data_IF_051737442220
#
_entry.id   IF_051737442220
#
_cell.length_a   1.000
_cell.length_b   1.000
_cell.length_c   1.000
_cell.angle_alpha   90.00
_cell.angle_beta   90.00
_cell.angle_gamma   90.00
#
_symmetry.space_group_name_H-M   'P 1'
#
loop_
_entity.id
_entity.type
_entity.pdbx_description
1 polymer ?
#
# COMPACT_ATOMS: atom_id res chain seq x y z
N UNK A 1 -5.65 -8.18 -30.49
CA UNK A 1 -4.84 -7.96 -29.22
C UNK A 1 -5.16 -8.09 -28.20
N UNK A 2 -5.61 -9.07 -27.18
CA UNK A 2 -6.29 -8.91 -26.14
C UNK A 2 -5.11 -8.08 -25.33
N UNK A 3 -5.54 -7.43 -23.84
CA UNK A 3 -4.36 -6.38 -23.18
C UNK A 3 -4.37 -7.58 -22.39
N UNK A 4 -2.38 -7.74 -22.49
CA UNK A 4 -1.90 -8.03 -21.08
C UNK A 4 -1.80 -7.65 -19.46
N UNK A 5 -2.80 -8.35 -19.02
CA UNK A 5 -3.35 -7.82 -17.36
C UNK A 5 -2.15 -7.81 -16.71
N UNK A 6 -1.15 -7.31 -16.47
CA UNK A 6 0.24 -7.57 -15.65
C UNK A 6 -0.39 -8.61 -14.56
N UNK A 7 0.91 -9.84 -14.10
CA UNK A 7 1.00 -10.38 -13.10
C UNK A 7 0.96 -10.12 -12.14
N UNK A 8 0.67 -10.17 -10.96
CA UNK A 8 0.59 -9.13 -9.71
C UNK A 8 1.94 -9.76 -9.33
N UNK A 9 3.13 -8.58 -9.57
CA UNK A 9 4.31 -8.60 -8.78
C UNK A 9 4.27 -8.70 -7.87
N UNK A 10 5.09 -10.13 -7.15
CA UNK A 10 5.29 -10.28 -5.75
C UNK A 10 5.66 -9.31 -4.60
N UNK A 11 4.99 -9.38 -3.44
CA UNK A 11 5.49 -8.36 -2.86
C UNK A 11 6.91 -7.91 -2.49
N UNK A 12 7.44 -6.38 -2.27
CA UNK A 12 8.94 -5.67 -2.17
C UNK A 12 9.05 -6.67 -1.42
N UNK A 13 10.75 -7.60 -2.09
CA UNK A 13 11.67 -8.19 -0.75
C UNK A 13 11.79 -7.52 0.44
N UNK A 14 11.93 -7.66 1.53
CA UNK A 14 12.50 -6.52 2.67
C UNK A 14 11.42 -5.75 3.10
N UNK A 15 10.45 -5.57 2.87
CA UNK A 15 9.24 -5.03 3.95
C UNK A 15 8.65 -6.13 4.35
N UNK A 16 8.64 -5.61 5.66
CA UNK A 16 7.95 -6.60 6.81
C UNK A 16 6.59 -6.04 6.89
N UNK A 17 6.37 -4.64 7.68
CA UNK A 17 5.05 -3.99 7.41
C UNK A 17 5.10 -2.79 6.63
N UNK A 18 4.14 -2.02 6.83
CA UNK A 18 3.47 -0.93 6.51
C UNK A 18 2.60 0.14 7.18
N UNK A 19 2.89 1.26 7.83
CA UNK A 19 2.00 1.61 8.49
C UNK A 19 1.78 2.66 8.06
N UNK A 20 0.17 3.20 7.71
CA UNK A 20 -0.32 4.48 7.20
C UNK A 20 -1.41 5.07 8.41
N UNK A 21 -1.40 6.48 9.12
CA UNK A 21 -2.09 6.94 9.66
C UNK A 21 -2.02 5.98 11.34
N UNK A 22 -1.04 5.39 11.49
CA UNK A 22 -1.58 4.70 12.73
C UNK A 22 -1.98 3.32 12.11
N UNK A 23 -2.26 3.15 11.24
CA UNK A 23 -2.97 1.91 11.04
C UNK A 23 -1.81 1.02 10.84
N UNK A 24 -1.78 -0.40 10.73
CA UNK A 24 -1.04 -1.58 10.18
C UNK A 24 -1.48 -1.58 8.75
N UNK A 25 -1.37 -1.13 7.58
CA UNK A 25 -2.03 -1.41 6.39
C UNK A 25 -1.54 -2.61 5.69
N UNK A 26 0.15 -2.81 5.80
CA UNK A 26 0.77 -4.61 6.10
C UNK A 26 1.20 -4.94 6.74
N UNK A 27 1.47 -6.55 7.09
CA UNK A 27 1.89 -7.21 8.16
C UNK A 27 2.48 -8.64 7.61
N UNK A 28 2.81 -9.04 9.12
CA UNK A 28 3.02 -10.52 8.73
C UNK A 28 2.21 -11.26 8.47
N UNK A 29 0.84 -11.11 8.68
CA UNK A 29 -0.15 -11.77 7.92
C UNK A 29 -0.81 -11.23 6.66
N UNK A 30 0.37 -10.89 5.82
CA UNK A 30 0.10 -10.19 4.38
C UNK A 30 -1.12 -9.32 4.13
N UNK A 31 -1.74 -9.31 4.65
CA UNK A 31 -3.28 -8.79 5.04
C UNK A 31 -2.96 -7.58 4.67
N UNK A 32 -3.83 -6.44 3.45
CA UNK A 32 -4.09 -5.00 3.08
C UNK A 32 -5.06 -4.88 3.93
N UNK A 33 -4.85 -4.09 5.40
CA UNK A 33 -6.50 -3.61 6.02
C UNK A 33 -6.62 -1.88 5.66
N UNK A 34 -7.40 -2.41 5.38
CA UNK A 34 -8.19 -0.88 4.44
C UNK A 34 -7.72 0.29 4.24
N UNK A 35 -8.47 1.19 3.79
CA UNK A 35 -7.97 2.49 3.28
C UNK A 35 -7.59 3.41 4.66
N UNK A 36 -6.60 2.96 4.99
CA UNK A 36 -6.08 4.20 6.03
C UNK A 36 -5.81 5.90 5.85
N UNK A 37 -5.49 5.55 4.22
CA UNK A 37 -4.85 7.13 3.54
C UNK A 37 -5.87 8.02 3.74
N UNK A 38 -4.90 9.73 3.95
CA UNK A 38 -5.94 10.68 3.98
C UNK A 38 -5.27 11.58 2.42
N UNK A 39 -5.64 12.19 1.97
CA UNK A 39 -5.53 13.66 1.11
C UNK A 39 -4.92 14.63 1.91
N UNK A 40 -3.50 14.75 1.41
CA UNK A 40 -2.40 15.77 1.85
C UNK A 40 -3.35 16.76 1.27
N UNK A 41 -2.62 17.84 1.55
CA UNK A 41 -2.69 19.47 1.37
C UNK A 41 -1.65 19.90 1.00
N UNK A 42 -0.99 20.62 0.06
CA UNK A 42 0.15 21.17 0.69
C UNK A 42 -0.15 22.78 1.30
N UNK A 43 0.31 23.03 2.31
CA UNK A 43 0.14 23.86 3.18
C UNK A 43 0.50 25.54 1.84
N UNK A 44 -0.03 25.95 2.11
CA UNK A 44 0.09 27.29 1.16
C UNK A 44 0.41 28.46 2.44
N UNK A 45 1.77 28.94 2.84
CA UNK A 45 2.29 30.09 3.61
C UNK A 45 2.21 31.26 2.83
#
# INVERSE_FOLDING_TARGET
MSPVSPTPKRPADGIEAVMVNGVMSYGSDKKITGRAGRFLRRRMD
#
